data_IF_133783369555
#
_entry.id   IF_133783369555
#
_cell.length_a   1.000
_cell.length_b   1.000
_cell.length_c   1.000
_cell.angle_alpha   90.00
_cell.angle_beta   90.00
_cell.angle_gamma   90.00
#
_symmetry.space_group_name_H-M   'P 1'
#
loop_
_entity.id
_entity.type
_entity.pdbx_description
1 polymer ?
#
# COMPACT_ATOMS: atom_id res chain seq x y z
N UNK A 1 -5.42 -23.34 19.57
CA UNK A 1 -5.87 -21.99 19.73
C UNK A 1 -5.58 -21.40 20.73
N UNK A 2 -4.61 -20.26 20.20
CA UNK A 2 -4.23 -19.23 21.27
C UNK A 2 -5.45 -18.20 21.46
N UNK A 3 -5.47 -17.36 22.86
CA UNK A 3 -6.15 -16.22 23.09
C UNK A 3 -5.99 -14.59 21.97
N UNK A 4 -4.79 -14.93 21.38
CA UNK A 4 -5.04 -13.50 20.61
C UNK A 4 -3.59 -13.80 19.45
N UNK A 5 -3.42 -13.61 18.47
CA UNK A 5 -1.77 -12.97 17.69
C UNK A 5 -1.75 -11.65 17.15
N UNK A 6 -0.53 -10.90 17.05
CA UNK A 6 -0.61 -9.74 16.04
C UNK A 6 0.09 -9.79 15.09
N UNK A 7 -0.11 -8.97 13.70
CA UNK A 7 0.90 -8.67 12.27
C UNK A 7 1.35 -7.34 12.70
N UNK A 8 2.48 -7.10 12.12
CA UNK A 8 2.56 -6.07 11.53
C UNK A 8 2.74 -5.76 10.27
N UNK A 9 1.99 -4.75 9.30
CA UNK A 9 2.32 -4.82 7.98
C UNK A 9 2.48 -3.55 8.10
N UNK A 10 3.49 -3.12 7.29
CA UNK A 10 4.26 -1.84 6.78
C UNK A 10 3.19 -1.16 6.05
N UNK A 11 3.07 0.29 5.96
CA UNK A 11 2.14 1.24 5.18
C UNK A 11 2.78 1.37 4.05
N UNK A 12 2.13 1.30 2.79
CA UNK A 12 3.08 1.31 1.23
C UNK A 12 2.04 2.48 0.54
N UNK A 13 3.45 3.45 0.03
CA UNK A 13 2.73 4.57 -1.02
C UNK A 13 3.35 3.74 -2.22
N UNK A 14 2.62 3.98 -3.08
CA UNK A 14 2.82 3.73 -4.56
C UNK A 14 2.93 4.88 -5.65
N UNK A 15 4.17 5.21 -5.97
CA UNK A 15 4.67 5.77 -6.80
C UNK A 15 4.23 6.27 -8.08
N UNK A 16 3.94 4.87 -8.89
CA UNK A 16 3.14 5.49 -10.36
C UNK A 16 2.48 3.41 -10.10
N UNK A 17 1.44 3.41 -11.29
CA UNK A 17 0.73 2.08 -11.33
C UNK A 17 0.06 2.06 -13.00
N UNK A 18 0.19 1.09 -13.06
CA UNK A 18 -1.24 0.28 -14.54
C UNK A 18 -1.85 -1.01 -14.02
N UNK A 19 -3.08 -0.22 -14.14
CA UNK A 19 -4.22 -1.24 -13.09
C UNK A 19 -4.46 -2.45 -14.55
N UNK A 20 -4.25 -3.72 -14.16
CA UNK A 20 -4.13 -4.75 -14.87
C UNK A 20 -5.69 -5.54 -14.19
N UNK A 21 -7.10 -5.36 -14.70
CA UNK A 21 -8.18 -6.36 -14.05
C UNK A 21 -8.45 -7.26 -15.12
N UNK A 22 -8.76 -8.21 -14.06
CA UNK A 22 -8.96 -9.41 -14.86
C UNK A 22 -10.11 -10.03 -13.62
N UNK A 23 -11.14 -11.14 -14.89
CA UNK A 23 -12.27 -11.77 -13.68
C UNK A 23 -11.89 -12.62 -12.86
N UNK A 24 -10.53 -13.00 -13.22
CA UNK A 24 -10.05 -14.07 -11.79
C UNK A 24 -9.55 -13.22 -10.73
N UNK A 25 -9.85 -12.88 -9.45
CA UNK A 25 -8.95 -11.81 -8.59
C UNK A 25 -7.93 -12.18 -7.71
N UNK A 26 -7.47 -13.82 -8.43
CA UNK A 26 -5.92 -13.91 -8.33
C UNK A 26 -4.90 -13.59 -9.48
N UNK A 27 -5.61 -13.23 -10.88
CA UNK A 27 -4.89 -12.25 -11.88
C UNK A 27 -4.98 -11.17 -11.75
N UNK A 28 -5.84 -10.93 -11.67
CA UNK A 28 -6.01 -9.14 -11.29
C UNK A 28 -5.47 -8.68 -10.33
N UNK A 29 -4.60 -7.18 -10.95
CA UNK A 29 -3.86 -6.38 -9.86
C UNK A 29 -3.27 -5.24 -10.45
N UNK A 30 -2.18 -4.83 -10.44
CA UNK A 30 -0.96 -3.90 -10.60
C UNK A 30 0.11 -4.30 -11.07
N UNK A 31 0.90 -3.53 -12.13
CA UNK A 31 2.18 -3.08 -12.29
C UNK A 31 2.35 -1.96 -11.73
N UNK A 32 3.99 -1.85 -11.20
CA UNK A 32 4.27 0.00 -10.65
C UNK A 32 5.20 -0.07 -10.22
N UNK A 33 5.69 0.80 -8.98
CA UNK A 33 6.55 0.78 -8.64
C UNK A 33 5.69 1.52 -6.87
N UNK A 34 6.39 1.38 -5.55
CA UNK A 34 6.31 1.74 -4.39
C UNK A 34 7.54 1.74 -3.50
N UNK A 35 6.95 2.61 -2.52
CA UNK A 35 7.98 2.22 -0.63
C UNK A 35 7.12 1.45 0.06
N UNK A 36 7.67 0.77 0.59
CA UNK A 36 6.84 0.54 2.41
C UNK A 36 7.62 0.91 3.19
N UNK A 37 6.86 1.50 4.52
CA UNK A 37 7.13 2.09 5.36
C UNK A 37 7.76 1.55 7.14
N UNK A 38 7.96 2.11 7.24
CA UNK A 38 8.59 1.42 8.97
C UNK A 38 7.12 1.82 9.76
N UNK A 39 6.21 2.98 9.37
CA UNK A 39 5.06 3.21 9.95
C UNK A 39 4.07 2.60 9.18
N UNK A 40 3.18 1.81 10.19
CA UNK A 40 2.34 0.67 9.76
C UNK A 40 1.36 0.74 10.11
N UNK A 41 0.50 -0.73 10.45
CA UNK A 41 -0.79 -1.03 11.02
C UNK A 41 -0.50 -2.51 11.79
N UNK A 42 -0.76 -1.93 12.63
CA UNK A 42 -1.00 -3.41 14.10
C UNK A 42 -1.94 -4.62 14.12
N UNK A 43 -1.92 -5.28 13.52
CA UNK A 43 -3.56 -6.11 13.52
C UNK A 43 -3.36 -7.64 14.53
N UNK A 44 -4.45 -6.88 15.88
CA UNK A 44 -4.49 -8.17 16.90
C UNK A 44 -5.60 -8.83 16.38
N UNK A 45 -5.74 -10.11 16.05
CA UNK A 45 -6.97 -11.20 16.07
C UNK A 45 -6.78 -12.04 17.07
N UNK A 46 -8.23 -12.25 17.74
CA UNK A 46 -8.60 -13.00 18.98
C UNK A 46 -9.70 -13.39 18.55
N UNK A 47 -10.27 -14.55 19.04
CA UNK A 47 -12.00 -15.04 18.73
C UNK A 47 -12.52 -14.55 18.96
N UNK A 48 -14.05 -14.30 18.43
CA UNK A 48 -15.03 -13.53 18.79
C UNK A 48 -16.29 -14.67 18.18
N UNK A 49 -17.56 -14.54 18.76
CA UNK A 49 -18.49 -15.48 18.44
C UNK A 49 -19.45 -14.32 16.87
N UNK A 50 -19.03 -13.33 16.76
CA UNK A 50 -19.56 -12.25 15.82
C UNK A 50 -18.09 -11.45 15.24
N UNK A 51 -18.07 -11.91 13.93
CA UNK A 51 -16.72 -10.72 13.58
C UNK A 51 -17.30 -9.47 13.86
N UNK A 52 -16.14 -8.47 14.80
CA UNK A 52 -15.81 -6.85 14.61
C UNK A 52 -14.72 -6.23 14.28
N UNK A 53 -14.72 -5.73 13.24
CA UNK A 53 -13.22 -4.81 13.03
C UNK A 53 -13.33 -3.69 13.60
N UNK A 54 -12.29 -3.07 14.53
CA UNK A 54 -12.12 -1.96 15.24
C UNK A 54 -10.26 -0.99 14.81
N UNK A 55 -10.70 -0.25 14.12
CA UNK A 55 -9.51 0.89 14.46
C UNK A 55 -9.17 2.41 14.72
N UNK A 56 -8.11 2.01 15.71
CA UNK A 56 -7.93 2.60 16.47
C UNK A 56 -8.97 3.06 17.72
N UNK A 57 -9.89 2.06 18.10
CA UNK A 57 -10.52 2.07 19.09
C UNK A 57 -11.95 2.45 18.52
N UNK A 58 -12.47 2.62 17.30
CA UNK A 58 -13.91 2.78 16.36
C UNK A 58 -13.95 1.67 16.12
N UNK A 59 -15.18 1.19 16.10
CA UNK A 59 -15.64 0.07 14.99
C UNK A 59 -15.82 0.58 13.94
N UNK A 60 -15.11 -0.06 12.44
CA UNK A 60 -15.32 0.14 11.42
C UNK A 60 -15.88 -0.87 10.38
N UNK A 61 -16.01 -1.16 9.02
CA UNK A 61 -16.86 -1.71 8.41
C UNK A 61 -15.32 -1.96 7.37
N UNK A 62 -14.92 -3.12 7.42
CA UNK A 62 -13.32 -3.17 5.82
C UNK A 62 -13.79 -4.01 5.19
N UNK A 63 -14.69 -4.30 4.01
CA UNK A 63 -14.54 -5.64 3.73
C UNK A 63 -13.28 -6.35 2.98
N UNK A 64 -12.64 -5.74 3.38
CA UNK A 64 -10.81 -6.65 2.58
C UNK A 64 -10.97 -7.65 4.30
N UNK A 65 -10.99 -7.04 5.06
CA UNK A 65 -10.87 -7.71 6.51
C UNK A 65 -12.29 -8.64 6.57
N UNK A 66 -13.33 -8.88 6.12
CA UNK A 66 -14.36 -9.32 6.25
C UNK A 66 -14.63 -10.28 5.21
N UNK A 67 -13.92 -10.12 4.40
CA UNK A 67 -13.84 -11.14 3.10
C UNK A 67 -12.49 -12.30 3.15
N UNK A 68 -11.20 -11.82 3.94
CA UNK A 68 -9.99 -12.73 4.90
C UNK A 68 -10.99 -13.28 5.92
N UNK A 69 -11.79 -13.16 6.72
CA UNK A 69 -12.48 -13.87 8.10
C UNK A 69 -13.44 -14.93 7.20
N UNK A 70 -14.00 -14.59 6.59
CA UNK A 70 -14.68 -15.46 5.67
C UNK A 70 -14.30 -16.63 4.83
N UNK A 71 -12.95 -16.19 4.16
CA UNK A 71 -11.97 -17.05 3.14
C UNK A 71 -11.38 -18.42 4.29
N UNK A 72 -10.99 -17.61 5.69
CA UNK A 72 -10.25 -18.11 6.46
C UNK A 72 -11.38 -19.21 7.67
N UNK A 73 -12.70 -19.12 7.31
CA UNK A 73 -13.77 -19.73 8.01
C UNK A 73 -13.60 -19.44 9.54
N UNK A 74 -13.40 -18.22 9.95
CA UNK A 74 -13.16 -17.80 11.13
C UNK A 74 -14.21 -16.34 11.64
N UNK A 75 -14.58 -16.64 12.71
CA UNK A 75 -15.27 -15.20 13.56
C UNK A 75 -14.37 -14.62 14.51
N UNK A 76 -13.81 -13.67 14.32
CA UNK A 76 -13.13 -12.61 15.40
C UNK A 76 -13.22 -11.52 15.47
N UNK A 77 -12.68 -10.74 16.63
CA UNK A 77 -12.83 -9.22 16.63
C UNK A 77 -11.07 -8.88 16.28
N UNK A 78 -10.94 -7.88 14.80
CA UNK A 78 -9.75 -7.86 14.66
C UNK A 78 -9.77 -6.53 15.32
N UNK A 79 -8.88 -6.11 16.13
CA UNK A 79 -8.66 -4.78 17.09
C UNK A 79 -6.98 -4.26 16.03
N UNK A 80 -7.04 -3.32 15.10
CA UNK A 80 -5.87 -2.12 14.40
C UNK A 80 -5.43 -1.11 15.20
N UNK A 81 -4.42 -0.99 15.07
CA UNK A 81 -3.48 0.47 15.28
C UNK A 81 -2.62 0.91 14.57
N UNK A 82 -3.29 1.98 14.04
CA UNK A 82 -2.14 2.88 12.25
C UNK A 82 -1.31 4.18 12.98
N UNK A 83 -0.51 3.60 12.56
CA UNK A 83 0.29 4.57 12.32
C UNK A 83 0.45 5.61 11.53
N UNK A 84 0.28 5.74 10.46
CA UNK A 84 -0.70 6.07 9.14
C UNK A 84 -1.61 6.44 8.54
N UNK A 85 -2.51 7.60 8.55
CA UNK A 85 -3.91 8.05 7.98
C UNK A 85 -4.55 7.13 6.51
N UNK A 86 -5.70 6.63 7.27
CA UNK A 86 -7.12 6.11 6.34
C UNK A 86 -7.11 6.95 5.16
N UNK A 87 -6.75 6.28 4.13
CA UNK A 87 -7.75 6.55 3.34
C UNK A 87 -6.91 7.84 1.74
N UNK A 88 -5.54 7.80 2.75
CA UNK A 88 -4.55 9.06 2.20
C UNK A 88 -2.85 7.97 1.46
N UNK A 89 -3.62 7.18 0.47
CA UNK A 89 -2.88 6.27 -0.23
C UNK A 89 -1.67 5.57 0.45
N UNK A 90 -1.84 5.41 1.69
CA UNK A 90 -0.91 4.41 2.68
C UNK A 90 -1.32 2.68 2.69
N UNK A 91 -2.51 2.37 1.67
CA UNK A 91 -2.66 1.15 1.34
C UNK A 91 -3.03 0.26 3.10
N UNK A 92 -3.60 1.52 4.01
CA UNK A 92 -4.36 0.97 5.45
C UNK A 92 -5.32 -0.63 5.25
N UNK A 93 -6.46 -0.43 4.15
CA UNK A 93 -7.06 -1.61 3.87
C UNK A 93 -6.82 -3.08 3.62
N UNK A 94 -5.40 -2.95 2.61
CA UNK A 94 -4.67 -3.95 2.36
C UNK A 94 -3.59 -4.27 3.61
N UNK A 95 -3.38 -3.55 4.38
CA UNK A 95 -2.59 -3.99 5.58
C UNK A 95 -3.37 -4.47 6.81
N UNK A 96 -4.51 -4.20 7.00
CA UNK A 96 -5.18 -5.00 8.02
C UNK A 96 -5.89 -6.10 7.19
N UNK A 97 -6.43 -6.72 5.93
CA UNK A 97 -6.50 -7.66 5.18
C UNK A 97 -5.11 -8.27 5.69
N UNK A 98 -4.05 -8.24 5.13
CA UNK A 98 -2.61 -8.63 5.07
C UNK A 98 -2.49 -9.53 6.54
N UNK A 99 -2.55 -8.17 7.57
CA UNK A 99 -2.66 -8.48 9.46
C UNK A 99 -3.31 -9.68 9.95
N UNK A 100 -4.99 -9.43 8.92
CA UNK A 100 -5.74 -9.85 9.39
C UNK A 100 -5.70 -11.81 9.10
N UNK A 101 -5.02 -11.93 8.16
CA UNK A 101 -5.08 -13.27 7.62
C UNK A 101 -3.77 -14.00 7.67
N UNK A 102 -2.60 -13.11 8.04
CA UNK A 102 -1.64 -13.67 9.05
C UNK A 102 -2.08 -13.81 10.63
N UNK A 103 -2.70 -12.98 11.22
CA UNK A 103 -2.75 -13.41 12.84
C UNK A 103 -3.98 -14.56 13.01
N UNK A 104 -5.30 -14.37 12.12
CA UNK A 104 -5.93 -15.79 12.11
C UNK A 104 -5.16 -16.80 11.66
N UNK A 105 -4.49 -17.12 10.93
CA UNK A 105 -4.06 -18.38 10.51
C UNK A 105 -3.18 -18.65 11.70
N UNK A 106 -2.54 -18.12 13.10
CA UNK A 106 -2.39 -18.43 13.91
C UNK A 106 -2.94 -18.80 14.81
N UNK A 107 -3.71 -17.44 15.09
CA UNK A 107 -5.62 -18.04 16.35
C UNK A 107 -6.59 -19.23 15.83
N UNK A 108 -6.06 -19.34 14.81
CA UNK A 108 -7.81 -20.59 14.46
C UNK A 108 -6.77 -21.85 13.53
N UNK A 109 -5.17 -21.88 13.98
CA UNK A 109 -4.41 -23.00 13.46
C UNK A 109 -4.58 -23.63 12.08
N UNK A 110 -4.93 -22.25 11.19
CA UNK A 110 -5.50 -22.87 9.76
C UNK A 110 -4.38 -23.27 8.71
N UNK A 111 -3.18 -23.39 9.15
CA UNK A 111 -1.82 -24.03 8.37
C UNK A 111 -1.37 -23.72 7.58
N UNK A 112 -1.94 -22.18 6.81
CA UNK A 112 -1.85 -21.52 5.45
C UNK A 112 -0.21 -21.30 4.99
N UNK A 113 0.13 -21.41 4.01
CA UNK A 113 1.01 -21.07 4.10
C UNK A 113 1.08 -18.89 4.04
N UNK A 114 2.69 -18.63 3.74
CA UNK A 114 2.20 -16.91 3.41
C UNK A 114 2.09 -16.72 2.27
N UNK A 115 2.38 -17.44 1.36
CA UNK A 115 1.67 -17.35 -0.14
C UNK A 115 0.20 -17.28 -0.71
N UNK A 116 -0.36 -18.04 0.41
CA UNK A 116 -1.61 -18.30 -0.01
C UNK A 116 -2.35 -17.41 1.13
N UNK A 117 -1.84 -16.94 2.37
CA UNK A 117 -2.17 -15.74 3.22
C UNK A 117 -2.18 -14.50 2.42
N UNK A 118 -1.12 -14.09 1.58
CA UNK A 118 -1.11 -13.00 1.05
C UNK A 118 -2.06 -13.22 -0.11
N UNK A 119 -2.30 -13.97 -0.82
CA UNK A 119 -3.46 -14.53 -2.04
C UNK A 119 -4.77 -14.46 -1.56
N UNK A 120 -4.95 -14.41 -0.29
CA UNK A 120 -6.38 -13.98 0.54
C UNK A 120 -6.23 -13.21 0.64
N UNK A 121 -5.49 -12.34 1.26
CA UNK A 121 -5.84 -10.85 1.18
C UNK A 121 -5.81 -9.76 -0.10
N UNK A 122 -5.01 -10.32 -0.82
CA UNK A 122 -5.22 -9.54 -2.20
C UNK A 122 -6.28 -9.84 -2.56
N UNK A 123 -6.96 -10.93 -2.79
CA UNK A 123 -8.27 -11.22 -3.76
C UNK A 123 -9.20 -10.40 -2.56
N UNK A 124 -9.62 -10.40 -1.46
CA UNK A 124 -10.34 -9.48 -0.52
C UNK A 124 -10.70 -8.03 -1.04
N UNK A 125 -9.23 -7.91 -1.16
CA UNK A 125 -9.13 -6.04 -1.61
C UNK A 125 -9.45 -5.95 -3.00
N UNK A 126 -9.00 -6.77 -3.95
CA UNK A 126 -9.16 -6.98 -5.13
C UNK A 126 -11.19 -7.20 -5.45
N UNK A 127 -12.10 -8.09 -4.83
CA UNK A 127 -13.40 -8.16 -4.91
C UNK A 127 -13.38 -6.70 -4.17
N UNK A 128 -13.41 -6.10 -3.26
CA UNK A 128 -14.05 -4.80 -2.60
C UNK A 128 -13.32 -3.63 -3.20
N UNK A 129 -12.27 -4.02 -4.64
CA UNK A 129 -12.59 -2.77 -5.57
C UNK A 129 -11.53 -1.69 -4.56
N UNK A 130 -11.02 -1.72 -3.23
CA UNK A 130 -10.01 -1.14 -2.62
C UNK A 130 -8.82 -0.92 -2.94
N UNK A 131 -8.14 -1.89 -3.67
CA UNK A 131 -6.77 -2.11 -4.12
C UNK A 131 -6.63 -3.25 -4.90
N UNK A 132 -5.24 -2.94 -5.90
CA UNK A 132 -4.76 -3.86 -6.46
C UNK A 132 -3.57 -4.40 -6.38
N UNK A 133 -2.67 -4.02 -5.54
CA UNK A 133 -1.40 -4.21 -5.14
C UNK A 133 -0.38 -3.32 -4.07
N UNK A 134 -1.04 -3.34 -2.88
CA UNK A 134 -0.63 -2.94 -2.14
C UNK A 134 -0.50 -4.36 -1.02
N UNK A 135 -1.59 -5.17 -0.84
CA UNK A 135 -0.99 -6.11 -0.28
C UNK A 135 0.10 -7.04 -0.25
N UNK A 136 0.50 -6.97 -1.75
CA UNK A 136 1.53 -8.24 -2.49
C UNK A 136 2.68 -6.80 -2.05
N UNK A 137 2.99 -5.63 -2.24
CA UNK A 137 4.08 -4.89 -1.94
C UNK A 137 4.24 -4.88 -0.29
N UNK A 138 3.26 -4.40 0.28
CA UNK A 138 3.54 -4.72 1.46
C UNK A 138 4.33 -6.42 2.17
N UNK A 139 3.54 -7.12 1.95
CA UNK A 139 3.66 -8.39 1.81
C UNK A 139 5.55 -8.65 1.66
N UNK A 140 5.87 -8.01 0.64
CA UNK A 140 7.09 -8.28 0.15
C UNK A 140 8.31 -7.15 0.63
N UNK A 141 7.57 -6.30 1.14
CA UNK A 141 8.75 -4.91 1.87
C UNK A 141 9.67 -4.25 0.87
N UNK A 142 10.25 -3.00 1.52
CA UNK A 142 11.22 -2.49 0.76
C UNK A 142 10.77 -1.22 -0.54
N UNK A 143 11.55 -1.85 -1.45
CA UNK A 143 11.20 -0.71 -2.60
C UNK A 143 10.38 -1.37 -3.58
N UNK A 144 9.10 -2.17 -3.49
CA UNK A 144 8.70 -2.71 -4.62
C UNK A 144 8.65 -2.72 -5.81
N UNK A 145 8.55 -2.84 -7.32
CA UNK A 145 8.68 -3.01 -8.05
C UNK A 145 7.89 -3.92 -8.52
N UNK A 146 6.58 -3.95 -8.72
CA UNK A 146 5.61 -5.27 -9.23
C UNK A 146 5.56 -5.03 -11.20
N UNK A 147 5.94 -5.96 -11.49
CA UNK A 147 7.03 -6.90 -12.66
C UNK A 147 5.44 -7.12 -13.48
N UNK A 148 5.00 -7.91 -12.88
CA UNK A 148 3.52 -8.91 -13.53
C UNK A 148 2.42 -8.47 -12.14
N UNK A 149 1.38 -8.44 -12.74
CA UNK A 149 0.03 -7.91 -12.03
C UNK A 149 -0.38 -10.00 -11.00
N UNK A 150 -0.94 -9.21 -10.15
CA UNK A 150 -2.16 -10.78 -9.73
C UNK A 150 -1.18 -10.86 -8.14
N UNK A 151 -1.98 -11.64 -7.62
CA UNK A 151 -1.18 -12.64 -6.48
C UNK A 151 -0.13 -13.38 -6.56
N UNK A 152 0.64 -13.98 -5.55
CA UNK A 152 1.70 -14.78 -5.73
C UNK A 152 2.29 -15.39 -6.47
N UNK A 153 0.75 -16.01 -6.95
CA UNK A 153 1.19 -17.39 -8.13
C UNK A 153 1.04 -16.58 -9.39
N UNK A 154 0.78 -15.79 -9.55
CA UNK A 154 0.58 -15.05 -10.92
C UNK A 154 1.14 -13.78 -11.40
N UNK A 155 1.61 -12.95 -10.02
CA UNK A 155 2.81 -11.93 -10.26
C UNK A 155 3.94 -12.28 -9.91
N UNK A 156 5.15 -11.09 -10.69
CA UNK A 156 6.37 -11.42 -10.50
C UNK A 156 6.84 -9.48 -9.98
N UNK A 157 7.48 -10.04 -8.67
CA UNK A 157 8.64 -8.87 -7.82
C UNK A 157 9.42 -8.97 -8.12
N UNK A 158 9.81 -7.34 -8.23
CA UNK A 158 11.87 -6.90 -7.96
C UNK A 158 11.67 -5.83 -7.56
N UNK A 159 12.76 -5.25 -7.06
CA UNK A 159 12.81 -4.12 -6.49
C UNK A 159 14.17 -3.41 -6.39
N UNK A 160 14.00 -2.37 -6.32
CA UNK A 160 15.08 -1.48 -5.62
C UNK A 160 15.85 -1.42 -4.60
N UNK A 161 17.32 -1.96 -4.85
CA UNK A 161 18.19 -2.59 -3.94
C UNK A 161 18.75 -1.03 -2.70
N UNK A 162 17.86 -0.29 -2.20
CA UNK A 162 17.92 1.00 -1.29
C UNK A 162 16.95 0.99 -0.26
N UNK A 163 17.38 1.55 0.66
CA UNK A 163 17.03 2.15 1.74
C UNK A 163 16.64 3.84 1.88
N UNK A 164 15.74 4.12 2.27
CA UNK A 164 15.46 5.45 2.41
C UNK A 164 14.89 5.91 3.39
N UNK A 165 15.21 7.33 4.41
CA UNK A 165 14.42 7.80 5.04
C UNK A 165 13.56 8.59 4.01
N UNK A 166 11.78 8.01 4.61
CA UNK A 166 10.82 9.08 3.91
C UNK A 166 10.42 10.46 4.88
N UNK A 167 10.02 10.99 4.34
CA UNK A 167 8.82 12.41 5.32
C UNK A 167 7.83 12.25 4.13
N UNK A 168 6.76 12.53 5.05
CA UNK A 168 5.40 12.61 3.91
C UNK A 168 4.29 13.41 5.12
N UNK A 169 3.22 14.36 3.97
CA UNK A 169 2.61 15.20 4.29
C UNK A 169 1.63 14.67 3.58
N UNK A 170 0.44 14.61 4.68
CA UNK A 170 -1.16 14.22 3.82
C UNK A 170 -2.22 15.54 4.23
N UNK A 171 -2.37 16.20 2.74
CA UNK A 171 -3.31 17.61 2.84
C UNK A 171 -5.09 16.33 3.12
N UNK A 172 -5.68 15.58 3.39
CA UNK A 172 -6.86 15.21 2.93
C UNK A 172 -6.45 13.61 2.53
N UNK A 173 -8.41 13.17 2.19
CA UNK A 173 -8.00 11.82 1.23
C UNK A 173 -8.71 12.05 -0.16
N UNK A 174 -8.07 11.17 -0.54
CA UNK A 174 -8.91 10.80 -2.36
C UNK A 174 -9.33 9.93 -2.25
N UNK A 175 -10.75 9.87 -3.46
CA UNK A 175 -11.77 8.64 -3.28
C UNK A 175 -10.77 7.83 -4.49
N UNK A 176 -10.49 6.44 -3.83
CA UNK A 176 -9.54 5.72 -5.05
C UNK A 176 -10.30 5.19 -5.78
N UNK A 177 -12.00 4.79 -6.16
CA UNK A 177 -12.79 4.03 -6.76
C UNK A 177 -12.82 5.35 -7.75
N UNK A 178 -13.25 6.57 -7.30
CA UNK A 178 -13.55 8.17 -8.19
C UNK A 178 -12.10 7.80 -9.46
N UNK A 179 -10.91 7.59 -9.19
CA UNK A 179 -9.51 7.71 -9.96
C UNK A 179 -9.67 6.56 -10.81
N UNK A 180 -9.70 5.40 -10.13
CA UNK A 180 -9.74 3.78 -10.85
C UNK A 180 -11.25 3.68 -11.91
N UNK A 181 -11.94 4.35 -12.01
CA UNK A 181 -13.51 4.53 -12.59
C UNK A 181 -13.57 5.39 -14.22
N UNK A 182 -12.49 6.65 -14.25
CA UNK A 182 -12.00 7.35 -15.00
C UNK A 182 -11.66 6.33 -16.66
N UNK A 183 -10.67 7.40 -17.14
CA UNK A 183 -10.24 7.39 -18.19
C UNK A 183 -8.86 5.94 -17.84
N UNK A 184 -8.69 5.04 -18.06
CA UNK A 184 -7.78 4.38 -16.96
C UNK A 184 -6.30 4.14 -18.40
N UNK A 185 -6.46 4.19 -19.77
CA UNK A 185 -5.96 4.30 -20.45
C UNK A 185 -4.44 5.11 -20.51
N UNK A 186 -5.09 6.56 -20.41
CA UNK A 186 -3.51 7.72 -20.10
C UNK A 186 -2.68 6.83 -18.71
N UNK A 187 -3.60 6.70 -17.96
CA UNK A 187 -3.39 6.41 -16.75
C UNK A 187 -1.85 5.00 -16.91
N UNK A 188 -2.72 3.90 -17.38
CA UNK A 188 -2.39 2.83 -17.70
C UNK A 188 -1.04 3.15 -18.86
N UNK A 189 -1.33 3.39 -20.06
CA UNK A 189 0.17 4.10 -20.65
C UNK A 189 0.86 4.52 -19.93
N UNK A 190 0.93 6.15 -18.45
CA UNK A 190 1.96 6.32 -18.10
C UNK A 190 2.60 5.89 -17.18
N UNK A 191 1.76 4.65 -16.47
CA UNK A 191 2.16 3.72 -15.30
C UNK A 191 3.38 2.66 -16.05
N UNK A 192 3.19 2.32 -17.69
CA UNK A 192 3.92 1.80 -17.98
C UNK A 192 5.31 1.89 -18.81
N UNK A 193 5.10 3.41 -18.82
CA UNK A 193 6.43 4.25 -19.06
C UNK A 193 7.57 4.34 -17.94
N UNK A 194 6.49 4.98 -17.03
CA UNK A 194 7.21 4.54 -15.64
C UNK A 194 8.29 3.33 -15.37
N UNK A 195 6.99 2.32 -15.62
CA UNK A 195 7.43 1.07 -15.14
C UNK A 195 9.05 0.80 -16.12
N UNK A 196 8.75 0.61 -17.38
CA UNK A 196 10.31 0.71 -18.16
C UNK A 196 11.23 1.31 -17.31
N UNK A 197 11.30 2.99 -17.56
CA UNK A 197 12.34 3.30 -16.95
C UNK A 197 12.95 3.05 -15.45
N UNK A 198 11.76 2.65 -14.79
CA UNK A 198 12.44 2.29 -13.51
C UNK A 198 13.51 0.69 -13.57
N UNK A 199 12.33 0.18 -14.33
CA UNK A 199 13.76 -1.39 -14.63
C UNK A 199 14.72 -1.03 -15.28
N UNK A 200 14.62 -0.06 -16.35
CA UNK A 200 15.92 0.20 -17.15
C UNK A 200 17.06 0.71 -15.85
N UNK A 201 16.76 1.89 -15.19
CA UNK A 201 17.43 2.17 -14.43
C UNK A 201 16.42 2.20 -12.08
N UNK A 202 16.86 0.99 -11.92
CA UNK A 202 16.05 0.43 -10.54
C UNK A 202 17.07 1.57 -9.18
N UNK A 203 17.21 2.74 -9.14
CA UNK A 203 17.22 3.35 -8.38
C UNK A 203 16.61 4.53 -7.80
N UNK A 204 16.24 5.01 -6.11
CA UNK A 204 15.57 5.71 -5.68
C UNK A 204 15.18 6.71 -6.44
N UNK A 205 16.48 7.70 -7.05
CA UNK A 205 16.00 8.75 -7.83
C UNK A 205 14.94 8.71 -9.20
N UNK A 206 15.56 7.56 -9.83
CA UNK A 206 14.38 7.14 -11.28
C UNK A 206 13.16 6.98 -10.64
N UNK A 207 12.77 6.12 -9.38
CA UNK A 207 11.43 6.08 -9.06
C UNK A 207 10.84 6.96 -8.49
N UNK A 208 11.64 8.37 -7.83
CA UNK A 208 10.52 9.34 -7.48
C UNK A 208 10.44 10.19 -8.83
N UNK A 209 11.51 10.23 -10.00
CA UNK A 209 11.14 10.95 -11.02
C UNK A 209 9.93 10.24 -11.71
N UNK A 210 9.83 8.72 -11.96
CA UNK A 210 8.99 8.78 -12.32
C UNK A 210 8.12 8.32 -11.90
N UNK A 211 7.64 8.76 -10.18
CA UNK A 211 6.60 9.08 -10.00
C UNK A 211 5.89 10.64 -10.26
N UNK A 212 6.78 11.47 -9.99
CA UNK A 212 6.41 12.66 -10.08
C UNK A 212 6.09 13.02 -11.75
N UNK A 213 6.67 12.30 -12.86
CA UNK A 213 6.09 12.50 -14.01
C UNK A 213 4.79 11.78 -14.34
N UNK A 214 4.60 10.70 -13.58
CA UNK A 214 3.35 9.67 -13.75
C UNK A 214 2.49 10.54 -13.01
N UNK A 215 2.26 11.24 -11.78
CA UNK A 215 1.68 12.17 -11.31
C UNK A 215 0.94 13.29 -12.20
N UNK A 216 1.98 13.87 -12.45
CA UNK A 216 1.47 15.24 -14.14
C UNK A 216 1.05 14.55 -15.51
N UNK A 217 1.25 13.41 -16.05
CA UNK A 217 0.75 13.09 -16.88
C UNK A 217 -0.61 12.53 -16.63
N UNK A 218 -0.86 11.50 -15.90
CA UNK A 218 -2.19 11.28 -15.18
C UNK A 218 -3.12 12.23 -14.85
N UNK A 219 -2.59 13.61 -14.62
CA UNK A 219 -3.67 14.41 -14.25
C UNK A 219 -4.21 14.59 -13.07
N UNK A 220 -3.22 13.71 -11.32
CA UNK A 220 -3.24 13.83 -10.72
C UNK A 220 -3.15 14.45 -9.51
N UNK A 221 -2.65 15.15 -9.91
CA UNK A 221 -2.12 16.18 -8.87
C UNK A 221 -2.71 17.74 -8.20
N UNK A 222 -3.62 17.58 -7.25
CA UNK A 222 -4.11 18.88 -6.58
C UNK A 222 -3.35 19.65 -6.09
N UNK A 223 -3.95 21.12 -5.66
CA UNK A 223 -2.77 22.55 -5.95
C UNK A 223 -2.20 22.03 -4.76
N UNK A 224 -2.32 21.62 -3.88
CA UNK A 224 -1.68 21.45 -2.57
C UNK A 224 -0.62 20.38 -2.70
N UNK A 225 -0.92 19.35 -3.22
CA UNK A 225 0.27 18.34 -3.72
C UNK A 225 1.55 18.80 -4.81
N UNK A 226 0.71 20.04 -5.45
CA UNK A 226 1.47 20.54 -6.72
C UNK A 226 2.26 21.68 -5.99
N UNK A 227 1.48 22.58 -4.94
CA UNK A 227 2.40 23.76 -4.24
C UNK A 227 3.88 22.86 -3.71
N UNK A 228 3.53 21.49 -2.51
CA UNK A 228 4.64 21.10 -2.11
C UNK A 228 5.59 20.12 -2.66
N UNK A 229 5.05 19.50 -4.17
CA UNK A 229 6.35 19.27 -4.87
C UNK A 229 6.83 20.56 -5.83
N UNK A 230 6.45 21.73 -5.79
CA UNK A 230 7.47 22.93 -6.47
C UNK A 230 8.14 23.02 -5.12
N UNK A 231 7.60 23.60 -3.71
CA UNK A 231 8.28 24.01 -2.47
C UNK A 231 9.60 23.06 -2.36
N UNK A 232 9.34 21.62 -2.46
CA UNK A 232 10.84 20.68 -2.16
C UNK A 232 11.46 20.85 -3.44
N UNK A 233 11.33 20.84 -4.60
CA UNK A 233 11.89 21.31 -5.63
C UNK A 233 12.94 22.10 -5.24
N UNK A 234 12.84 23.37 -5.18
CA UNK A 234 13.55 24.76 -4.71
C UNK A 234 14.12 24.58 -3.49
N UNK A 235 14.20 23.76 -3.02
CA UNK A 235 15.58 23.54 -2.30
C UNK A 235 16.48 22.03 -2.32
N UNK A 236 16.16 21.71 -4.07
CA UNK A 236 16.73 20.36 -4.37
C UNK A 236 16.11 19.30 -3.61
N UNK A 237 14.99 18.80 -3.13
CA UNK A 237 14.65 17.90 -2.82
C UNK A 237 14.00 16.49 -3.52
N UNK A 238 14.15 16.08 -3.69
CA UNK A 238 13.07 14.39 -4.61
C UNK A 238 11.97 14.46 -3.42
N UNK A 239 11.02 14.46 -4.26
CA UNK A 239 9.28 14.47 -3.97
C UNK A 239 8.74 13.50 -5.02
N UNK A 240 7.44 13.07 -4.65
CA UNK A 240 6.17 12.81 -5.42
C UNK A 240 4.70 12.72 -4.56
N UNK A 241 3.75 12.64 -5.07
CA UNK A 241 2.53 12.53 -4.83
C UNK A 241 2.82 10.56 -4.03
N UNK A 242 2.02 10.10 -3.26
CA UNK A 242 1.53 9.06 -2.85
C UNK A 242 0.27 8.60 -3.83
N UNK A 243 0.06 7.78 -4.26
CA UNK A 243 -0.96 7.64 -5.60
C UNK A 243 -2.21 7.10 -4.89
N UNK A 244 -3.47 8.48 -5.10
CA UNK A 244 -4.52 7.81 -4.67
C UNK A 244 -4.84 8.60 -3.29
N UNK A 245 -3.95 9.52 -2.99
CA UNK A 245 -4.15 10.34 -1.87
C UNK A 245 -3.86 11.42 -1.87
N UNK A 246 -4.42 12.71 -0.94
CA UNK A 246 -3.82 14.19 -1.00
C UNK A 246 -2.62 14.61 -0.54
N UNK A 247 -1.57 13.60 -0.36
CA UNK A 247 -0.59 13.24 0.32
C UNK A 247 1.06 13.31 -0.50
N UNK A 248 1.83 13.98 0.00
CA UNK A 248 3.56 14.30 -1.01
C UNK A 248 4.18 13.21 0.12
N UNK A 249 4.65 12.32 -0.41
CA UNK A 249 6.01 11.81 0.08
C UNK A 249 7.42 12.62 -0.37
N UNK A 250 8.38 12.67 0.02
CA UNK A 250 10.08 12.67 -0.02
C UNK A 250 11.09 12.32 0.40
N UNK A 251 12.22 11.95 -0.39
CA UNK A 251 13.13 10.99 0.22
C UNK A 251 14.69 12.27 1.30
N UNK A 252 14.60 11.66 2.23
CA UNK A 252 15.80 12.43 3.05
C UNK A 252 14.77 13.32 4.16
N UNK A 253 14.98 14.30 4.12
CA UNK A 253 14.72 15.31 4.41
C UNK A 253 14.00 16.86 3.52
N UNK A 254 13.95 16.16 2.27
CA UNK A 254 13.13 17.29 1.72
C UNK A 254 11.61 18.30 1.96
N UNK A 255 11.30 17.57 2.62
CA UNK A 255 9.48 18.24 3.15
C UNK A 255 10.09 19.35 4.22
N UNK A 256 10.87 18.72 5.50
CA UNK A 256 11.39 19.69 6.33
C UNK A 256 12.32 20.75 5.81
N UNK A 257 12.85 20.35 4.81
CA UNK A 257 13.79 21.56 3.96
C UNK A 257 13.09 22.57 3.73
N UNK A 258 12.09 22.41 2.96
CA UNK A 258 10.78 22.92 2.38
C UNK A 258 10.02 24.11 3.09
N UNK A 259 10.06 22.96 4.06
CA UNK A 259 9.29 24.40 5.54
C UNK A 259 7.88 23.58 5.83
N UNK A 260 7.86 22.68 5.59
CA UNK A 260 6.82 21.66 5.85
C UNK A 260 7.32 21.06 7.54
N UNK A 261 5.92 20.19 8.43
CA UNK A 261 5.99 19.49 9.35
C UNK A 261 5.65 18.15 9.13
N UNK A 262 6.72 17.16 8.06
CA UNK A 262 6.58 16.41 8.03
C UNK A 262 6.27 14.61 9.05
N UNK A 263 5.38 14.19 9.09
CA UNK A 263 5.96 12.33 9.69
C UNK A 263 7.38 12.55 9.09
N UNK A 264 7.90 11.55 9.47
CA UNK A 264 9.40 10.27 9.01
C UNK A 264 9.58 9.51 9.51
N UNK A 265 10.27 8.91 8.41
CA UNK A 265 10.04 7.31 8.86
C UNK A 265 10.93 6.59 7.86
N UNK A 266 11.24 5.49 7.87
CA UNK A 266 12.44 5.06 6.97
C UNK A 266 11.47 3.79 6.10
N UNK A 267 12.03 3.29 5.21
CA UNK A 267 11.78 2.06 4.28
C UNK A 267 11.61 0.41 5.24
N UNK A 268 11.02 -0.18 4.85
CA UNK A 268 10.81 -1.49 5.79
C UNK A 268 11.16 -2.44 5.11
N UNK A 269 12.21 -3.07 4.68
CA UNK A 269 12.80 -4.37 3.91
C UNK A 269 11.71 -5.77 4.31
N UNK A 270 11.42 -6.05 5.55
CA UNK A 270 10.65 -6.82 6.23
C UNK A 270 9.42 -7.49 5.46
N UNK A 271 8.97 -6.56 4.77
CA UNK A 271 7.70 -7.09 4.69
C UNK A 271 6.46 -7.14 5.94
N UNK A 272 5.29 -7.58 5.63
CA UNK A 272 4.44 -8.15 6.67
C UNK A 272 4.98 -8.97 7.51
N UNK A 273 4.64 -8.92 9.12
CA UNK A 273 5.69 -10.27 9.84
C UNK A 273 4.17 -10.46 11.35
N UNK A 274 4.31 -11.85 11.52
CA UNK A 274 3.56 -11.95 12.52
C UNK A 274 4.83 -11.07 13.76
N UNK A 275 4.50 -10.93 15.05
CA UNK A 275 4.42 -10.35 16.25
C UNK A 275 4.75 -11.75 17.08
#
# INVERSE_FOLDING_TARGET
>A
MREEATAFVPGHITGFFSAHPNEDPTSAGSRGAGLTLSDGVEVTVSPAEESVTVLDGREIDVEPVTGVLESLEASARVEARSEIPLGSGFGVSGAMALGTALAANQVFDRTRSRNELVTVAHVAEVRAGTGLGDVVAQARGGVPIRLEPGAPASNELDGIPARARVEYVSFGQLSTAEVLSGDTELLSAAGERALARVVDEPTLETFVEASSGFAREAELLTPAVRDALEDVADVGGQASMAMLGDTVFALGTGLSDAGYEPDACETYPAGAVLR
#
